data_IF_960401224345
#
_entry.id   IF_960401224345
#
_cell.length_a   1.000
_cell.length_b   1.000
_cell.length_c   1.000
_cell.angle_alpha   90.00
_cell.angle_beta   90.00
_cell.angle_gamma   90.00
#
_symmetry.space_group_name_H-M   'P 1'
#
loop_
_entity.id
_entity.type
_entity.pdbx_description
1 polymer ?
#
# COMPACT_ATOMS: atom_id res chain seq x y z
N UNK A 1 -22.33 -9.00 16.39
CA UNK A 1 -22.08 -8.34 14.82
C UNK A 1 -22.96 -9.21 13.93
N UNK A 2 -23.96 -8.91 13.18
CA UNK A 2 -24.94 -9.39 12.23
C UNK A 2 -24.12 -9.51 10.55
N UNK A 3 -23.84 -10.50 10.22
CA UNK A 3 -23.07 -10.76 8.88
C UNK A 3 -24.36 -10.77 7.98
N UNK A 4 -24.15 -9.83 6.61
CA UNK A 4 -24.89 -10.06 5.69
C UNK A 4 -24.91 -11.56 5.10
N UNK A 5 -25.76 -11.92 4.86
CA UNK A 5 -26.15 -13.46 3.26
C UNK A 5 -24.70 -13.75 2.72
N UNK A 6 -24.26 -13.15 2.37
CA UNK A 6 -22.94 -13.24 1.57
C UNK A 6 -21.33 -13.87 2.00
N UNK A 7 -21.38 -12.92 3.43
CA UNK A 7 -20.22 -13.12 4.34
C UNK A 7 -20.57 -14.27 5.01
N UNK A 8 -21.95 -14.64 5.60
CA UNK A 8 -22.10 -15.88 6.51
C UNK A 8 -21.49 -16.80 5.91
N UNK A 9 -22.30 -17.02 4.26
CA UNK A 9 -21.65 -18.07 3.36
C UNK A 9 -20.30 -18.00 3.16
N UNK A 10 -19.63 -17.00 3.11
CA UNK A 10 -17.75 -16.48 3.04
C UNK A 10 -17.63 -18.02 4.75
N UNK A 11 -17.97 -17.56 5.42
CA UNK A 11 -17.38 -17.81 6.96
C UNK A 11 -17.80 -19.20 6.61
N UNK A 12 -18.86 -19.62 6.00
CA UNK A 12 -19.01 -21.58 6.29
C UNK A 12 -18.26 -21.71 4.99
N UNK A 13 -17.98 -21.48 3.75
CA UNK A 13 -17.26 -22.30 2.95
C UNK A 13 -15.64 -21.82 3.51
N UNK A 14 -15.36 -20.82 4.27
CA UNK A 14 -13.61 -21.21 4.74
C UNK A 14 -13.98 -22.34 5.75
N UNK A 15 -14.86 -21.89 6.61
CA UNK A 15 -14.87 -23.37 7.76
C UNK A 15 -14.58 -24.21 7.20
N UNK A 16 -15.11 -25.04 6.51
CA UNK A 16 -15.32 -26.21 5.44
C UNK A 16 -14.20 -26.71 4.31
N UNK A 17 -13.66 -25.19 4.28
CA UNK A 17 -11.82 -25.56 3.26
C UNK A 17 -11.13 -26.03 4.66
N UNK A 18 -11.38 -24.68 5.75
CA UNK A 18 -10.16 -25.42 6.77
C UNK A 18 -10.23 -26.74 7.33
N UNK A 19 -11.79 -27.25 7.22
CA UNK A 19 -11.54 -28.38 8.00
C UNK A 19 -11.29 -29.68 6.62
N UNK A 20 -11.25 -29.42 5.99
CA UNK A 20 -10.76 -30.52 4.68
C UNK A 20 -9.42 -30.80 4.33
N UNK A 21 -8.95 -29.43 4.75
CA UNK A 21 -7.54 -29.17 4.85
C UNK A 21 -6.96 -29.17 3.18
N UNK A 22 -7.50 -29.07 2.05
CA UNK A 22 -7.26 -28.86 0.77
C UNK A 22 -8.50 -27.95 -0.26
N UNK A 23 -7.71 -27.28 -1.14
CA UNK A 23 -6.42 -27.66 -1.86
C UNK A 23 -5.66 -26.30 -0.71
N UNK A 24 -4.26 -26.22 -0.97
CA UNK A 24 -4.07 -25.24 0.14
C UNK A 24 -4.19 -23.93 0.26
N UNK A 25 -4.76 -23.52 -0.68
CA UNK A 25 -4.90 -21.87 -1.17
C UNK A 25 -6.72 -21.62 -1.36
N UNK A 26 -6.83 -20.46 -0.38
CA UNK A 26 -8.05 -20.34 -0.37
C UNK A 26 -8.57 -18.59 -0.58
N UNK A 27 -9.30 -18.16 -1.98
CA UNK A 27 -9.20 -17.08 -2.44
C UNK A 27 -10.31 -16.39 -2.01
N UNK A 28 -10.85 -15.54 -1.24
CA UNK A 28 -11.79 -14.71 -0.96
C UNK A 28 -11.85 -13.56 -1.42
N UNK A 29 -11.97 -13.00 -2.53
CA UNK A 29 -11.93 -11.40 -2.83
C UNK A 29 -13.18 -11.08 -2.63
N UNK A 30 -13.12 -9.47 -2.94
CA UNK A 30 -13.97 -8.72 -2.64
C UNK A 30 -13.51 -7.38 -3.06
N UNK A 31 -14.56 -6.26 -3.25
CA UNK A 31 -14.77 -5.05 -3.27
C UNK A 31 -14.29 -4.22 -2.57
N UNK A 32 -13.81 -2.54 -2.45
CA UNK A 32 -13.88 -1.73 -1.33
C UNK A 32 -15.07 -1.86 -0.65
N UNK A 33 -15.05 -1.84 0.82
CA UNK A 33 -16.21 -2.03 2.00
C UNK A 33 -17.03 -3.62 1.63
N UNK A 34 -16.76 -4.17 1.39
CA UNK A 34 -17.50 -5.34 1.66
C UNK A 34 -16.93 -6.20 2.96
N UNK A 35 -16.03 -5.32 3.43
CA UNK A 35 -15.46 -6.26 5.06
C UNK A 35 -15.20 -7.14 4.87
N UNK A 36 -13.91 -7.20 3.94
CA UNK A 36 -12.99 -8.48 3.91
C UNK A 36 -12.08 -8.72 5.19
N UNK A 37 -11.34 -7.17 5.82
CA UNK A 37 -10.44 -7.55 7.20
C UNK A 37 -11.25 -7.86 8.15
N UNK A 38 -12.40 -7.43 7.94
CA UNK A 38 -13.06 -7.96 9.05
C UNK A 38 -13.57 -9.27 9.55
N UNK A 39 -13.93 -10.13 8.15
CA UNK A 39 -14.35 -11.35 8.32
C UNK A 39 -12.87 -11.96 8.52
N UNK A 40 -11.36 -11.72 8.19
CA UNK A 40 -10.50 -12.43 8.14
C UNK A 40 -9.86 -12.33 9.46
N UNK A 41 -10.26 -11.08 10.87
CA UNK A 41 -9.93 -11.41 12.02
C UNK A 41 -10.69 -12.31 12.46
N UNK A 42 -12.64 -12.26 12.34
CA UNK A 42 -13.12 -13.23 12.33
C UNK A 42 -12.77 -14.84 12.51
N UNK A 43 -12.43 -15.19 11.27
CA UNK A 43 -11.70 -16.19 10.68
C UNK A 43 -10.69 -17.02 11.37
N UNK A 44 -10.13 -15.57 12.16
CA UNK A 44 -8.91 -16.07 12.63
C UNK A 44 -9.34 -16.15 14.04
N UNK A 45 -10.09 -15.65 14.52
CA UNK A 45 -10.72 -15.99 15.98
C UNK A 45 -11.18 -17.59 16.56
N UNK A 46 -11.47 -17.76 15.22
CA UNK A 46 -12.52 -19.49 15.04
C UNK A 46 -11.18 -20.48 14.90
N UNK A 47 -9.93 -20.22 14.97
CA UNK A 47 -9.00 -21.36 14.25
C UNK A 47 -8.22 -21.37 15.48
N UNK A 48 -8.17 -23.09 16.20
CA UNK A 48 -7.63 -23.39 17.00
C UNK A 48 -6.23 -23.45 16.75
N UNK A 49 -5.18 -22.50 17.18
CA UNK A 49 -3.95 -22.70 16.98
C UNK A 49 -3.71 -21.31 16.29
N UNK A 50 -2.31 -20.95 16.15
CA UNK A 50 -1.47 -19.76 15.42
C UNK A 50 -1.83 -19.13 14.41
N UNK A 51 -2.89 -18.01 14.34
CA UNK A 51 -2.77 -17.51 12.54
C UNK A 51 -2.15 -16.23 12.26
N UNK A 52 -1.27 -16.08 11.18
CA UNK A 52 -0.50 -15.19 10.86
C UNK A 52 -0.80 -14.50 9.49
N UNK A 53 -1.26 -13.03 10.11
CA UNK A 53 -1.23 -11.73 8.93
C UNK A 53 -0.06 -11.39 8.33
N UNK A 54 -0.22 -11.64 6.64
CA UNK A 54 1.03 -10.98 6.57
C UNK A 54 0.09 -9.83 4.80
N UNK A 55 0.77 -9.31 4.16
CA UNK A 55 0.44 -8.02 3.38
C UNK A 55 2.10 -8.33 2.37
N UNK A 56 2.06 -7.61 1.38
CA UNK A 56 3.01 -7.84 0.51
C UNK A 56 3.39 -6.40 0.84
N UNK A 57 3.19 -5.34 0.70
CA UNK A 57 4.00 -4.11 1.56
C UNK A 57 3.66 -3.79 3.16
N UNK A 58 5.06 -3.42 3.20
CA UNK A 58 5.18 -2.73 5.33
C UNK A 58 3.97 -1.91 5.39
N UNK A 59 3.48 -0.73 4.79
CA UNK A 59 2.25 -0.09 4.98
C UNK A 59 1.24 -0.89 4.84
N UNK A 60 0.74 -2.04 4.16
CA UNK A 60 -0.44 -3.02 4.65
C UNK A 60 -0.63 -3.42 5.41
N UNK A 61 0.68 -4.45 5.67
CA UNK A 61 1.00 -4.67 7.11
C UNK A 61 0.46 -3.76 7.92
N UNK A 62 1.21 -2.53 8.27
CA UNK A 62 1.22 -1.59 9.33
C UNK A 62 -0.73 -1.75 9.39
N UNK A 63 -1.26 -1.03 7.94
CA UNK A 63 -3.01 -0.88 8.34
C UNK A 63 -3.31 -2.21 8.59
N UNK A 64 -3.11 -3.04 8.45
CA UNK A 64 -3.67 -4.70 9.03
C UNK A 64 -3.40 -4.60 10.59
N UNK A 65 -2.59 -4.09 11.43
CA UNK A 65 -2.27 -3.86 12.85
C UNK A 65 -3.49 -3.14 12.99
N UNK A 66 -3.28 -1.78 12.49
CA UNK A 66 -4.28 -1.02 12.86
C UNK A 66 -5.43 -1.35 13.00
N UNK A 67 -5.94 -2.09 12.43
CA UNK A 67 -7.43 -2.79 12.02
C UNK A 67 -7.69 -3.64 13.18
N UNK A 68 -6.68 -4.61 13.93
CA UNK A 68 -6.61 -5.11 14.87
C UNK A 68 -6.05 -6.90 14.64
N UNK A 69 -5.37 -6.96 13.61
CA UNK A 69 -4.29 -8.28 12.76
C UNK A 69 -3.20 -7.93 13.77
N UNK A 70 -3.34 -8.10 14.88
CA UNK A 70 -1.87 -8.20 15.76
C UNK A 70 -0.73 -9.09 15.15
N UNK A 71 0.91 -8.82 15.19
CA UNK A 71 1.80 -9.48 14.96
C UNK A 71 1.79 -8.95 12.79
N UNK A 72 0.72 -8.56 12.07
CA UNK A 72 0.86 -8.29 10.80
C UNK A 72 2.30 -7.92 10.13
N UNK A 73 3.06 -8.40 9.42
CA UNK A 73 4.30 -8.42 8.71
C UNK A 73 4.21 -8.90 7.24
N UNK A 74 5.41 -8.35 6.76
CA UNK A 74 5.20 -8.78 5.13
C UNK A 74 5.57 -10.08 4.67
N UNK A 75 4.83 -10.44 4.09
CA UNK A 75 5.30 -11.98 3.30
C UNK A 75 6.74 -12.30 3.10
N UNK A 76 7.21 -11.17 2.60
CA UNK A 76 9.09 -11.56 2.56
C UNK A 76 9.46 -11.71 4.06
N UNK A 77 9.30 -10.62 4.90
CA UNK A 77 9.38 -11.06 6.23
C UNK A 77 9.28 -12.05 6.88
N UNK A 78 7.85 -12.54 6.63
CA UNK A 78 7.21 -13.94 7.47
C UNK A 78 8.25 -15.06 6.40
N UNK A 79 8.63 -14.97 5.59
CA UNK A 79 8.93 -16.26 5.01
C UNK A 79 10.77 -16.42 4.25
N UNK A 80 11.37 -15.42 4.64
CA UNK A 80 12.26 -15.19 4.45
C UNK A 80 13.54 -14.63 5.41
N UNK A 81 14.54 -15.15 5.68
CA UNK A 81 15.69 -14.36 6.68
C UNK A 81 16.94 -13.83 5.25
N UNK A 82 17.37 -13.42 5.99
CA UNK A 82 18.91 -12.34 5.27
C UNK A 82 19.57 -13.42 5.57
N UNK A 83 20.74 -13.96 4.15
CA UNK A 83 22.06 -14.93 4.58
C UNK A 83 22.88 -13.72 3.91
N UNK A 84 24.14 -13.42 4.84
CA UNK A 84 25.17 -12.24 5.51
C UNK A 84 25.11 -11.21 4.46
N UNK A 85 25.93 -10.71 4.68
CA UNK A 85 26.43 -9.11 4.31
C UNK A 85 27.49 -9.17 3.14
N UNK A 86 28.11 -9.95 2.60
CA UNK A 86 29.08 -10.39 1.85
C UNK A 86 29.07 -10.55 0.51
N UNK A 87 27.84 -10.86 -0.24
CA UNK A 87 27.52 -11.04 -1.35
C UNK A 87 27.72 -9.81 -2.19
N UNK A 88 26.86 -9.53 -3.25
CA UNK A 88 26.96 -8.48 -3.56
C UNK A 88 25.66 -8.09 -4.09
N UNK A 89 24.84 -8.86 -3.99
CA UNK A 89 23.30 -8.51 -3.50
C UNK A 89 22.89 -9.50 -2.27
N UNK A 90 21.76 -8.75 -1.53
CA UNK A 90 21.55 -9.44 -0.39
C UNK A 90 20.63 -10.64 -0.85
N UNK A 91 21.04 -11.75 -0.53
CA UNK A 91 20.79 -13.55 -1.00
C UNK A 91 19.51 -13.54 0.16
N UNK A 92 18.58 -13.61 -0.05
CA UNK A 92 17.38 -14.33 0.73
C UNK A 92 16.84 -15.06 0.97
N UNK A 93 17.09 -15.82 1.45
CA UNK A 93 16.77 -17.73 1.79
C UNK A 93 15.51 -17.97 2.48
N UNK A 94 14.82 -19.07 2.05
CA UNK A 94 14.12 -19.42 2.78
C UNK A 94 14.29 -19.58 4.33
N UNK A 95 12.97 -19.35 5.26
CA UNK A 95 13.44 -19.28 6.64
C UNK A 95 12.54 -20.83 6.92
N UNK A 96 12.72 -21.73 6.60
CA UNK A 96 12.15 -23.08 6.63
C UNK A 96 11.19 -22.95 8.44
N UNK A 97 12.23 -22.39 8.99
CA UNK A 97 11.95 -22.47 10.87
C UNK A 97 10.77 -21.20 11.33
N UNK A 98 10.28 -20.19 10.48
CA UNK A 98 9.64 -18.82 10.53
C UNK A 98 8.09 -19.71 11.05
N UNK A 99 7.46 -18.09 11.75
CA UNK A 99 5.80 -18.81 11.84
C UNK A 99 5.04 -19.00 10.99
N UNK A 100 5.88 -18.95 9.62
CA UNK A 100 4.99 -19.36 8.57
C UNK A 100 4.42 -20.78 8.47
N UNK A 101 5.97 -21.71 9.00
CA UNK A 101 5.81 -23.22 8.59
C UNK A 101 4.99 -23.92 9.80
N UNK A 102 4.85 -23.47 11.29
CA UNK A 102 4.44 -23.26 12.40
C UNK A 102 2.54 -23.34 12.46
N UNK A 103 2.14 -22.18 11.83
CA UNK A 103 0.82 -21.62 11.69
C UNK A 103 -0.22 -22.90 11.46
N UNK A 104 -1.47 -22.70 11.41
CA UNK A 104 -2.67 -23.31 11.40
C UNK A 104 -3.12 -22.49 10.04
N UNK A 105 -2.62 -21.11 9.77
CA UNK A 105 -3.88 -20.41 8.74
C UNK A 105 -2.44 -19.08 8.98
N UNK A 106 -2.26 -19.25 7.38
CA UNK A 106 -1.45 -17.77 7.14
C UNK A 106 -2.71 -16.76 6.31
N UNK A 107 -2.91 -15.84 6.52
CA UNK A 107 -3.99 -14.88 6.09
C UNK A 107 -2.94 -13.71 5.44
N UNK A 108 -3.27 -13.58 3.98
CA UNK A 108 -2.32 -12.59 3.22
C UNK A 108 -3.81 -11.72 2.76
N UNK A 109 -3.64 -9.94 3.12
CA UNK A 109 -4.27 -8.89 2.28
C UNK A 109 -3.20 -8.34 1.22
N UNK A 110 -4.20 -7.59 0.54
CA UNK A 110 -3.21 -6.85 -0.48
C UNK A 110 -2.36 -7.71 -1.75
N UNK A 111 -3.02 -9.25 -1.71
CA UNK A 111 -2.64 -10.23 -2.48
C UNK A 111 -2.49 -9.64 -3.84
N UNK A 112 -2.66 -8.90 -4.44
CA UNK A 112 -2.52 -8.23 -5.59
C UNK A 112 -1.30 -8.09 -6.45
N UNK A 113 -0.35 -7.45 -5.74
CA UNK A 113 0.97 -7.32 -6.07
C UNK A 113 2.14 -8.68 -5.51
N UNK A 114 1.58 -9.90 -5.41
CA UNK A 114 2.44 -11.01 -5.06
C UNK A 114 2.42 -11.38 -6.89
N UNK A 115 4.09 -11.83 -6.85
CA UNK A 115 4.62 -12.38 -8.21
C UNK A 115 4.67 -14.12 -7.98
N UNK A 116 4.67 -14.65 -9.17
CA UNK A 116 4.72 -16.00 -9.33
C UNK A 116 5.84 -16.73 -8.10
N UNK A 117 7.17 -16.10 -8.11
CA UNK A 117 8.43 -17.00 -7.55
C UNK A 117 7.76 -16.80 -5.95
N UNK A 118 7.49 -15.35 -5.36
CA UNK A 118 6.88 -15.37 -4.01
C UNK A 118 5.82 -16.06 -3.36
N UNK A 119 4.78 -16.45 -4.62
CA UNK A 119 3.96 -17.08 -4.51
C UNK A 119 3.84 -18.80 -3.92
N UNK A 120 4.81 -18.85 -4.82
CA UNK A 120 5.18 -20.42 -4.99
C UNK A 120 6.06 -20.74 -3.95
N UNK A 121 6.76 -19.61 -3.43
CA UNK A 121 7.81 -19.85 -1.99
C UNK A 121 6.97 -19.73 -0.53
N UNK A 122 5.45 -19.05 -0.92
CA UNK A 122 4.67 -18.77 0.42
C UNK A 122 4.23 -20.42 0.27
N UNK A 123 3.68 -20.83 -0.83
CA UNK A 123 3.00 -21.96 -1.11
C UNK A 123 3.74 -23.21 -0.42
N UNK A 124 5.25 -23.13 -0.22
CA UNK A 124 6.32 -24.29 -0.73
C UNK A 124 6.39 -24.72 1.12
N UNK A 125 5.55 -24.24 2.46
CA UNK A 125 5.67 -23.87 3.63
C UNK A 125 4.24 -24.92 4.01
N UNK A 126 3.55 -25.35 2.89
CA UNK A 126 2.75 -26.11 3.37
C UNK A 126 1.15 -26.49 4.11
N UNK A 127 1.59 -24.60 4.60
CA UNK A 127 0.53 -24.57 5.40
C UNK A 127 -0.87 -23.67 4.56
N UNK A 128 -1.53 -23.67 5.11
CA UNK A 128 -3.07 -23.13 4.67
C UNK A 128 -2.99 -21.95 4.85
N UNK A 129 -3.55 -21.46 3.06
CA UNK A 129 -3.12 -19.53 3.10
C UNK A 129 -4.46 -19.69 2.69
N UNK A 130 -5.02 -18.30 3.12
CA UNK A 130 -6.03 -17.73 2.55
C UNK A 130 -5.79 -16.01 2.75
N UNK A 131 -6.56 -15.92 1.41
CA UNK A 131 -5.74 -14.79 0.65
C UNK A 131 -7.03 -14.10 0.29
N UNK A 132 -6.98 -12.43 0.69
CA UNK A 132 -7.71 -11.45 0.55
C UNK A 132 -6.97 -10.60 -0.44
N UNK A 133 -8.04 -10.38 -1.82
CA UNK A 133 -7.87 -9.64 -2.94
C UNK A 133 -9.30 -8.57 -3.08
N UNK A 134 -8.71 -8.01 -4.13
CA UNK A 134 -9.56 -6.76 -5.10
C UNK A 134 -9.33 -7.10 -6.27
N UNK A 135 -10.38 -7.65 -6.79
CA UNK A 135 -9.71 -7.95 -8.71
C UNK A 135 -9.96 -6.33 -9.19
N UNK A 136 -10.77 -5.41 -8.49
CA UNK A 136 -10.91 -3.96 -9.09
C UNK A 136 -9.38 -3.13 -9.21
N UNK A 137 -8.41 -3.77 -8.47
CA UNK A 137 -7.87 -2.84 -7.92
C UNK A 137 -6.68 -2.80 -9.16
N UNK A 138 -4.95 -1.89 -8.91
CA UNK A 138 -4.27 -2.31 -10.37
C UNK A 138 -3.75 -3.83 -9.66
N UNK A 139 -2.99 -4.72 -11.27
CA UNK A 139 -2.57 -5.26 -10.90
C UNK A 139 -1.16 -4.98 -10.89
N UNK A 140 -0.23 -5.95 -10.38
CA UNK A 140 1.36 -5.43 -10.50
C UNK A 140 1.42 -4.96 -11.67
N UNK A 141 3.00 -3.87 -11.35
CA UNK A 141 3.45 -3.08 -12.89
C UNK A 141 4.43 -4.06 -13.64
N UNK A 142 4.92 -5.51 -13.12
CA UNK A 142 5.48 -6.47 -13.95
C UNK A 142 5.54 -7.62 -13.39
N UNK A 143 5.21 -8.83 -14.19
CA UNK A 143 4.93 -10.04 -13.87
C UNK A 143 3.32 -9.72 -13.90
N UNK A 144 2.77 -11.05 -13.57
CA UNK A 144 1.55 -11.67 -13.11
C UNK A 144 0.89 -11.70 -12.06
N UNK A 145 -0.23 -11.53 -11.44
CA UNK A 145 -0.73 -11.68 -10.12
C UNK A 145 -1.04 -12.78 -10.10
N UNK A 146 0.35 -13.75 -8.99
CA UNK A 146 0.15 -15.13 -8.75
C UNK A 146 -1.63 -15.54 -8.21
N UNK A 147 -2.05 -14.54 -7.54
CA UNK A 147 -2.95 -15.10 -6.51
C UNK A 147 -4.57 -14.83 -7.35
N UNK A 148 -3.91 -13.31 -8.33
CA UNK A 148 -5.56 -12.38 -8.86
C UNK A 148 -5.72 -13.49 -10.29
N UNK A 149 -4.83 -14.27 -10.91
CA UNK A 149 -4.96 -14.56 -12.09
C UNK A 149 -6.09 -15.75 -12.11
N UNK A 150 -6.65 -16.26 -11.06
CA UNK A 150 -7.43 -17.47 -10.94
C UNK A 150 -8.75 -16.67 -10.34
N UNK A 151 -10.04 -17.48 -10.84
CA UNK A 151 -11.13 -16.77 -10.38
C UNK A 151 -11.24 -17.30 -8.37
N UNK A 152 -12.06 -16.32 -7.48
CA UNK A 152 -12.14 -16.53 -6.57
C UNK A 152 -12.39 -17.73 -6.09
N UNK A 153 -12.68 -18.61 -5.09
CA UNK A 153 -13.20 -19.28 -4.10
C UNK A 153 -14.70 -18.79 -3.71
N UNK A 154 -14.88 -17.58 -3.29
CA UNK A 154 -15.62 -16.75 -2.98
C UNK A 154 -15.46 -15.20 -3.07
N UNK A 155 -16.15 -14.57 -3.82
CA UNK A 155 -16.41 -13.18 -4.05
C UNK A 155 -17.27 -12.33 -3.74
N UNK A 156 -16.94 -11.48 -2.67
CA UNK A 156 -18.11 -10.47 -1.81
C UNK A 156 -17.92 -9.45 -2.97
N UNK A 157 -19.23 -8.79 -3.13
CA UNK A 157 -19.92 -8.07 -3.82
C UNK A 157 -20.58 -6.95 -3.06
N UNK A 158 -21.29 -7.46 -2.03
CA UNK A 158 -22.30 -6.43 -1.30
C UNK A 158 -21.52 -5.46 -0.07
N UNK A 159 -21.61 -4.49 -0.52
CA UNK A 159 -20.65 -3.35 0.41
C UNK A 159 -22.05 -3.29 1.45
N UNK A 160 -21.43 -3.22 2.26
CA UNK A 160 -21.67 -2.69 3.59
C UNK A 160 -22.86 -1.63 3.94
N UNK A 161 -24.22 -1.75 4.41
CA UNK A 161 -25.38 -0.42 4.34
C UNK A 161 -24.91 0.87 5.34
N UNK A 162 -23.72 0.93 5.86
CA UNK A 162 -22.94 1.96 6.89
C UNK A 162 -22.10 2.22 5.77
N UNK A 163 -21.46 1.33 4.57
CA UNK A 163 -20.19 1.94 3.41
C UNK A 163 -20.93 2.35 2.14
N UNK A 164 -22.52 1.83 2.13
CA UNK A 164 -22.87 2.44 1.10
C UNK A 164 -23.63 3.77 0.90
N UNK A 165 -23.44 4.56 1.97
CA UNK A 165 -23.40 5.94 2.09
C UNK A 165 -21.84 6.49 1.96
N UNK A 166 -20.88 6.19 2.29
CA UNK A 166 -19.93 6.58 1.74
C UNK A 166 -19.47 6.50 0.17
N UNK A 167 -19.22 8.13 0.22
CA UNK A 167 -19.08 8.85 -1.00
C UNK A 167 -18.11 8.14 -2.22
N UNK A 168 -16.92 7.78 -1.40
CA UNK A 168 -15.99 6.75 -2.37
C UNK A 168 -16.13 5.92 -2.94
N UNK A 169 -17.11 5.03 -1.84
CA UNK A 169 -17.46 3.83 -2.43
C UNK A 169 -18.43 4.11 -3.10
N UNK A 170 -19.61 4.43 -3.03
CA UNK A 170 -20.37 4.76 -4.69
C UNK A 170 -19.12 5.75 -5.62
N UNK A 171 -18.69 6.27 -5.56
CA UNK A 171 -17.64 6.65 -6.88
C UNK A 171 -16.80 5.40 -6.97
N UNK A 172 -16.36 3.91 -6.49
CA UNK A 172 -15.09 3.31 -6.86
C UNK A 172 -16.67 2.50 -7.44
N UNK A 173 -17.66 2.42 -7.36
CA UNK A 173 -18.72 1.38 -7.91
C UNK A 173 -19.14 2.12 -9.29
N UNK A 174 -19.19 3.39 -8.89
CA UNK A 174 -19.68 3.96 -10.28
C UNK A 174 -18.15 3.40 -11.81
N UNK A 175 -17.36 3.48 -10.69
CA UNK A 175 -16.36 3.45 -11.90
C UNK A 175 -16.19 1.94 -12.37
N UNK A 176 -16.38 1.24 -11.21
CA UNK A 176 -16.03 -0.53 -11.44
C UNK A 176 -17.12 -1.03 -12.64
N UNK A 177 -18.61 -0.38 -12.30
CA UNK A 177 -19.78 -0.73 -13.04
C UNK A 177 -19.11 -0.20 -14.63
N UNK A 178 -18.56 0.43 -15.03
CA UNK A 178 -17.67 1.18 -16.38
C UNK A 178 -18.71 2.78 -16.65
N UNK A 179 -19.35 3.31 -15.36
CA UNK A 179 -19.87 4.23 -15.23
C UNK A 179 -18.55 5.54 -15.52
N UNK A 180 -19.20 6.90 -15.76
CA UNK A 180 -18.01 7.92 -15.30
C UNK A 180 -18.95 9.12 -14.76
N UNK A 181 -17.25 9.06 -13.44
CA UNK A 181 -17.33 10.46 -12.73
C UNK A 181 -17.44 11.57 -13.37
N UNK A 182 -18.62 12.53 -12.58
CA UNK A 182 -19.17 14.08 -13.26
C UNK A 182 -18.51 14.76 -12.16
N UNK A 183 -18.35 16.01 -12.73
CA UNK A 183 -17.86 17.43 -12.42
C UNK A 183 -19.37 17.60 -10.91
N UNK A 184 -18.81 17.78 -10.12
CA UNK A 184 -19.96 18.06 -9.25
C UNK A 184 -19.49 17.44 -7.76
N UNK A 185 -20.63 17.43 -6.74
CA UNK A 185 -20.44 16.80 -5.05
C UNK A 185 -20.85 15.66 -4.85
N UNK A 186 -20.11 14.78 -4.20
CA UNK A 186 -20.64 13.57 -4.15
C UNK A 186 -20.40 13.53 -2.57
N UNK A 187 -21.37 13.98 -1.57
CA UNK A 187 -21.08 14.82 -0.79
C UNK A 187 -19.96 14.82 0.05
N UNK A 188 -19.30 14.61 1.17
CA UNK A 188 -17.82 15.50 1.33
C UNK A 188 -16.67 15.33 0.18
N UNK A 189 -17.06 14.76 -0.32
CA UNK A 189 -15.99 14.41 -1.29
C UNK A 189 -16.47 15.00 -2.49
N UNK A 190 -15.71 15.17 -3.48
CA UNK A 190 -15.83 16.13 -5.35
C UNK A 190 -15.05 16.09 -6.29
N UNK A 191 -15.74 16.36 -7.44
CA UNK A 191 -14.53 16.07 -8.97
C UNK A 191 -15.02 17.55 -9.22
N UNK A 192 -13.76 18.20 -9.69
CA UNK A 192 -13.59 19.42 -10.26
C UNK A 192 -12.50 19.53 -11.19
N UNK A 193 -12.65 20.42 -11.90
CA UNK A 193 -12.50 20.86 -13.45
C UNK A 193 -10.45 21.65 -12.86
N UNK A 194 -9.57 20.98 -13.52
CA UNK A 194 -8.29 21.83 -13.24
C UNK A 194 -8.34 23.15 -13.35
N UNK A 195 -8.82 23.90 -13.67
CA UNK A 195 -9.13 25.46 -13.31
C UNK A 195 -9.57 25.66 -12.02
N UNK A 196 -10.02 24.68 -11.13
CA UNK A 196 -10.91 25.13 -10.14
C UNK A 196 -9.87 24.76 -8.60
N UNK A 197 -8.53 24.22 -9.22
CA UNK A 197 -7.83 23.98 -8.10
C UNK A 197 -7.12 24.88 -7.54
N UNK A 198 -6.48 25.10 -6.06
CA UNK A 198 -5.88 26.23 -5.48
C UNK A 198 -4.83 25.76 -4.75
N UNK A 199 -4.15 26.53 -4.23
CA UNK A 199 -3.03 25.57 -3.40
C UNK A 199 -3.55 25.09 -2.04
N UNK A 200 -4.40 26.04 -1.49
CA UNK A 200 -5.14 25.54 -0.16
C UNK A 200 -5.59 24.02 -0.55
N UNK A 201 -6.09 24.06 -1.33
CA UNK A 201 -6.71 22.17 -1.63
C UNK A 201 -5.72 21.34 -1.70
N UNK A 202 -4.64 21.70 -2.64
CA UNK A 202 -3.78 21.02 -2.70
C UNK A 202 -2.95 20.66 -1.44
N UNK A 203 -2.99 21.82 -0.61
CA UNK A 203 -1.54 21.74 0.36
C UNK A 203 -2.23 21.53 1.88
N UNK A 204 -3.65 21.39 2.05
CA UNK A 204 -4.55 20.87 3.06
C UNK A 204 -4.98 19.37 2.84
N UNK A 205 -4.28 19.05 1.71
CA UNK A 205 -4.38 17.16 1.65
C UNK A 205 -3.43 16.37 2.46
N UNK A 206 -3.74 15.41 3.19
CA UNK A 206 -3.25 14.26 3.38
C UNK A 206 -2.15 13.92 2.32
N UNK A 207 -2.82 13.51 1.13
CA UNK A 207 -1.75 12.80 0.26
C UNK A 207 -1.78 13.59 -1.42
N UNK A 208 -1.65 13.29 -1.78
CA UNK A 208 -1.47 13.97 -3.31
C UNK A 208 -1.31 12.68 -4.38
N UNK A 209 -2.04 12.10 -5.10
CA UNK A 209 -2.17 11.07 -6.05
C UNK A 209 -2.31 11.55 -7.70
N UNK A 210 -1.17 11.15 -8.19
CA UNK A 210 -1.39 11.03 -9.57
C UNK A 210 -0.98 10.10 -10.36
N UNK A 211 -1.00 9.66 -11.50
CA UNK A 211 -1.13 8.87 -12.54
C UNK A 211 0.91 8.29 -12.72
N UNK A 212 1.57 9.45 -12.93
CA UNK A 212 2.99 9.15 -13.58
C UNK A 212 4.14 9.87 -12.76
N UNK A 213 5.39 9.44 -12.66
CA UNK A 213 6.73 9.76 -12.34
C UNK A 213 7.06 10.92 -12.37
N UNK A 214 6.16 11.25 -13.46
CA UNK A 214 7.20 12.58 -14.46
C UNK A 214 6.00 14.02 -13.64
N UNK A 215 4.45 13.75 -13.84
CA UNK A 215 3.56 14.38 -12.63
C UNK A 215 3.76 14.21 -11.33
N UNK A 216 4.41 13.12 -11.18
CA UNK A 216 4.73 13.14 -9.02
C UNK A 216 5.86 14.14 -8.68
N UNK A 217 6.83 14.17 -9.69
CA UNK A 217 8.19 14.93 -9.40
C UNK A 217 8.05 16.53 -9.79
N UNK A 218 6.75 16.44 -10.54
CA UNK A 218 6.46 17.75 -11.18
C UNK A 218 5.51 18.33 -9.63
N UNK A 219 5.06 17.88 -9.12
CA UNK A 219 3.64 18.39 -7.88
C UNK A 219 4.60 18.38 -6.71
N UNK A 220 5.28 17.69 -6.56
CA UNK A 220 6.73 17.56 -5.36
C UNK A 220 6.82 18.91 -5.39
N UNK A 221 7.93 19.12 -6.38
CA UNK A 221 8.27 20.32 -6.45
C UNK A 221 7.70 21.41 -6.76
N UNK A 222 6.40 21.34 -7.15
CA UNK A 222 5.10 22.62 -6.90
C UNK A 222 5.14 22.71 -5.57
N UNK A 223 4.72 21.66 -4.75
CA UNK A 223 4.20 21.96 -3.49
C UNK A 223 5.19 22.22 -2.79
N UNK A 224 6.44 22.08 -3.02
CA UNK A 224 7.68 22.56 -2.19
C UNK A 224 8.28 24.10 -2.54
N UNK A 225 7.85 24.53 -3.80
CA UNK A 225 7.58 25.90 -3.81
C UNK A 225 6.49 26.67 -3.22
N UNK A 226 5.36 26.41 -3.24
CA UNK A 226 4.05 27.19 -2.43
C UNK A 226 4.80 26.73 -0.93
N UNK A 227 4.88 26.16 -0.28
CA UNK A 227 5.85 25.89 1.11
C UNK A 227 6.86 27.32 0.64
N UNK A 228 7.74 27.65 0.32
CA UNK A 228 8.90 28.38 0.50
C UNK A 228 10.23 27.51 0.10
N UNK A 229 10.55 26.37 -0.20
CA UNK A 229 11.15 25.38 -0.34
C UNK A 229 11.34 25.11 -1.79
N UNK A 230 12.77 25.90 -2.26
CA UNK A 230 12.83 26.25 -3.80
C UNK A 230 14.25 25.33 -3.92
N UNK A 231 15.04 24.36 -2.98
CA UNK A 231 16.79 23.78 -3.39
C UNK A 231 16.11 22.43 -3.32
N UNK A 232 16.95 21.88 -4.18
CA UNK A 232 16.23 20.63 -4.27
C UNK A 232 16.94 19.50 -3.11
N UNK A 233 17.52 20.01 -1.86
CA UNK A 233 18.20 19.44 -0.82
C UNK A 233 16.69 19.56 0.17
N UNK A 234 16.32 18.23 1.01
CA UNK A 234 15.15 18.82 2.13
C UNK A 234 15.16 19.58 3.52
N UNK A 235 13.96 19.99 3.61
CA UNK A 235 14.51 21.00 4.69
C UNK A 235 13.29 20.37 5.68
N UNK A 236 13.89 20.71 7.02
CA UNK A 236 12.84 20.35 8.28
C UNK A 236 11.43 20.32 8.08
N UNK A 237 10.49 19.96 8.59
CA UNK A 237 9.25 19.78 8.29
C UNK A 237 8.52 18.87 7.06
N UNK A 238 9.32 19.44 6.21
CA UNK A 238 9.55 18.14 4.47
C UNK A 238 8.81 16.81 4.87
N UNK A 239 7.77 16.58 4.07
CA UNK A 239 7.56 15.20 3.41
C UNK A 239 8.38 14.12 3.32
N UNK A 240 8.68 13.33 2.77
CA UNK A 240 9.39 12.01 2.40
C UNK A 240 8.78 11.16 2.32
N UNK A 241 8.90 10.05 1.06
CA UNK A 241 8.46 8.77 1.09
C UNK A 241 10.01 8.00 0.81
N UNK A 242 9.93 6.69 1.97
CA UNK A 242 10.65 6.31 1.76
C UNK A 242 10.66 4.83 0.62
N UNK A 243 11.37 4.68 -0.25
CA UNK A 243 11.68 3.54 -1.10
C UNK A 243 12.21 2.34 -1.26
N UNK A 244 12.56 1.96 0.20
CA UNK A 244 13.20 0.65 0.51
C UNK A 244 13.39 0.81 1.96
N UNK A 245 13.30 -0.98 2.09
CA UNK A 245 12.55 -1.63 3.35
C UNK A 245 14.28 -1.33 4.44
N UNK A 246 14.10 -0.96 5.63
CA UNK A 246 15.52 -1.37 6.23
C UNK A 246 14.73 -1.78 8.09
N UNK A 247 15.25 -2.95 8.05
CA UNK A 247 14.43 -3.62 9.42
C UNK A 247 15.21 -2.99 10.81
N UNK A 248 16.46 -2.98 10.15
CA UNK A 248 17.37 -2.16 11.32
C UNK A 248 16.32 -0.75 11.84
N UNK A 249 15.62 -0.09 10.81
CA UNK A 249 15.66 1.25 11.12
C UNK A 249 14.01 1.26 11.73
N UNK A 250 13.46 0.44 10.90
CA UNK A 250 12.03 0.70 11.02
C UNK A 250 11.57 0.58 9.80
N UNK A 251 12.20 1.14 8.94
CA UNK A 251 11.66 1.78 7.85
C UNK A 251 10.85 0.85 6.67
N UNK A 252 10.13 0.83 5.85
CA UNK A 252 9.19 0.61 5.07
C UNK A 252 9.00 0.93 4.18
N UNK A 253 9.29 0.70 3.05
CA UNK A 253 9.14 1.17 1.59
C UNK A 253 7.49 1.69 1.84
N UNK A 254 7.60 2.28 0.90
CA UNK A 254 5.80 3.52 0.77
C UNK A 254 5.70 4.22 1.75
N UNK A 255 6.16 4.07 3.49
CA UNK A 255 6.21 4.82 4.18
C UNK A 255 6.19 6.51 4.36
N UNK A 256 5.51 7.05 4.76
CA UNK A 256 5.63 8.67 5.23
C UNK A 256 6.31 8.70 5.52
N UNK A 257 7.33 9.97 6.11
CA UNK A 257 8.16 10.18 7.54
C UNK A 257 8.33 12.01 7.14
N UNK A 258 8.68 12.12 8.12
CA UNK A 258 8.87 14.30 8.38
C UNK A 258 10.27 13.96 8.75
N UNK A 259 10.29 15.27 8.00
CA UNK A 259 12.24 15.52 8.50
C UNK A 259 12.14 16.67 9.28
N UNK A 260 12.68 15.99 10.85
CA UNK A 260 13.08 16.25 11.83
C UNK A 260 14.08 17.52 12.06
N UNK A 261 15.40 16.39 11.60
CA UNK A 261 16.70 17.34 11.67
C UNK A 261 17.74 16.90 10.57
N UNK A 262 18.27 18.42 9.78
CA UNK A 262 19.03 17.97 9.16
C UNK A 262 20.49 18.02 9.43
N UNK A 263 21.35 16.90 9.22
CA UNK A 263 22.81 17.30 10.10
C UNK A 263 23.69 17.42 8.64
N UNK A 264 25.38 17.96 9.39
CA UNK A 264 26.35 18.02 8.29
C UNK A 264 26.06 16.83 7.29
N UNK A 265 26.39 16.72 6.15
CA UNK A 265 26.62 15.84 4.68
C UNK A 265 28.01 15.34 5.44
N UNK A 266 28.19 13.94 5.56
CA UNK A 266 29.55 13.18 5.74
C UNK A 266 29.21 12.81 3.87
N UNK A 267 30.46 12.71 3.31
CA UNK A 267 31.15 12.65 1.52
C UNK A 267 29.96 12.54 0.55
N UNK A 268 29.27 13.53 0.94
CA UNK A 268 28.48 14.28 0.05
C UNK A 268 26.68 13.54 -0.37
N UNK A 269 26.97 12.95 1.17
CA UNK A 269 25.21 12.14 1.65
C UNK A 269 24.25 13.33 2.50
N UNK A 270 23.19 13.34 2.08
CA UNK A 270 22.08 14.37 2.85
C UNK A 270 22.03 13.12 4.00
N UNK A 271 22.19 13.48 5.52
CA UNK A 271 22.09 12.73 6.96
C UNK A 271 21.04 13.54 7.41
N UNK A 272 19.98 13.15 7.93
CA UNK A 272 18.86 13.84 8.57
C UNK A 272 18.37 12.84 9.29
N UNK A 273 17.19 13.18 10.11
CA UNK A 273 16.41 12.90 11.38
C UNK A 273 15.18 12.63 10.79
N UNK A 274 14.42 11.63 10.85
CA UNK A 274 12.59 11.91 10.09
C UNK A 274 12.24 10.88 11.64
N UNK A 275 10.56 11.29 11.38
CA UNK A 275 9.87 10.38 12.39
C UNK A 275 8.79 9.82 11.44
N UNK A 276 8.10 8.71 11.69
CA UNK A 276 7.11 8.11 10.90
C UNK A 276 6.28 9.85 10.78
N UNK A 277 5.18 9.49 9.80
CA UNK A 277 3.98 10.86 9.77
C UNK A 277 2.79 10.66 11.07
N UNK A 278 2.74 9.18 10.81
CA UNK A 278 1.83 9.08 11.66
C UNK A 278 2.30 8.61 13.35
N UNK A 279 3.56 8.93 13.31
CA UNK A 279 4.02 9.14 14.87
C UNK A 279 5.34 10.39 14.82
N UNK A 280 4.92 11.89 14.82
CA UNK A 280 5.65 12.35 14.78
C UNK A 280 6.39 12.71 16.05
N UNK A 281 5.93 12.50 17.41
CA UNK A 281 6.39 12.27 18.91
C UNK A 281 6.94 10.63 19.17
N UNK A 282 7.39 9.79 18.07
CA UNK A 282 8.31 9.27 18.12
C UNK A 282 9.81 9.56 18.19
N UNK A 283 10.61 8.52 18.44
CA UNK A 283 12.33 8.56 18.35
C UNK A 283 12.17 8.79 16.99
N UNK A 284 13.25 9.69 16.60
CA UNK A 284 13.81 10.35 15.04
C UNK A 284 15.43 9.37 14.93
N UNK A 285 14.49 8.81 13.72
CA UNK A 285 15.46 7.69 12.90
C UNK A 285 16.39 8.39 12.21
N UNK A 286 17.65 8.29 12.29
CA UNK A 286 18.78 8.76 11.46
C UNK A 286 18.68 7.86 10.09
N UNK A 287 18.81 8.41 9.31
CA UNK A 287 18.95 8.30 7.49
C UNK A 287 19.79 8.80 6.90
N UNK A 288 20.80 8.63 5.84
CA UNK A 288 21.56 8.89 4.76
C UNK A 288 21.37 8.94 3.45
N UNK A 289 21.35 9.77 2.86
CA UNK A 289 20.02 9.79 1.55
C UNK A 289 21.21 10.51 0.56
N UNK A 290 21.13 9.46 -0.94
CA UNK A 290 21.68 10.28 -1.88
C UNK A 290 21.14 11.54 -2.35
N UNK A 291 21.93 12.68 -2.45
CA UNK A 291 21.27 13.56 -3.41
C UNK A 291 20.39 13.46 -4.72
N UNK A 292 20.84 12.59 -5.23
CA UNK A 292 20.46 12.16 -6.38
C UNK A 292 18.64 11.67 -6.42
N UNK A 293 18.10 11.16 -5.44
CA UNK A 293 16.74 10.71 -4.88
C UNK A 293 16.10 11.48 -5.15
N UNK A 294 16.62 13.35 -4.73
CA UNK A 294 15.73 14.38 -4.78
C UNK A 294 15.87 15.52 -6.11
N UNK A 295 16.68 15.45 -7.03
CA UNK A 295 17.05 15.38 -7.86
C UNK A 295 16.17 15.20 -9.20
N UNK A 296 16.07 13.86 -9.33
CA UNK A 296 15.35 13.27 -9.98
C UNK A 296 16.05 11.93 -11.20
N UNK A 297 17.89 12.01 -10.67
CA UNK A 297 18.80 11.50 -11.53
C UNK A 297 18.96 10.04 -10.96
N UNK A 298 18.21 9.34 -9.53
CA UNK A 298 18.07 7.86 -9.22
C UNK A 298 18.56 7.10 -9.81
N UNK A 299 17.98 7.36 -11.12
CA UNK A 299 18.91 6.31 -11.64
C UNK A 299 19.81 5.78 -12.22
N UNK A 300 20.44 6.96 -12.67
CA UNK A 300 22.08 7.07 -13.08
C UNK A 300 22.89 6.42 -11.88
N UNK A 301 22.18 6.51 -10.87
CA UNK A 301 23.43 5.61 -9.57
C UNK A 301 23.42 4.54 -9.51
N UNK A 302 24.77 3.79 -9.74
CA UNK A 302 24.65 2.14 -9.52
C UNK A 302 24.81 1.81 -8.30
N UNK A 303 24.17 0.53 -8.26
CA UNK A 303 23.26 0.02 -6.88
C UNK A 303 24.53 -0.32 -6.17
N UNK A 304 25.85 -0.22 -6.68
CA UNK A 304 26.77 -0.62 -5.08
C UNK A 304 26.66 0.89 -4.84
N UNK A 305 26.99 1.82 -4.79
CA UNK A 305 26.92 3.04 -3.57
C UNK A 305 25.53 3.65 -3.22
N UNK A 306 24.06 2.69 -3.82
CA UNK A 306 22.74 3.04 -3.16
C UNK A 306 22.75 1.91 -2.35
N UNK A 307 23.58 0.92 -2.00
CA UNK A 307 23.48 -0.26 -1.74
C UNK A 307 23.54 -0.31 0.57
N UNK A 308 24.53 0.88 0.55
CA UNK A 308 24.67 1.17 1.67
C UNK A 308 24.24 3.10 2.37
N UNK A 309 23.23 2.98 1.62
CA UNK A 309 22.07 4.23 1.58
C UNK A 309 21.06 3.85 1.86
N UNK A 310 20.29 4.42 2.62
CA UNK A 310 19.18 4.93 2.59
C UNK A 310 18.24 5.98 1.34
N UNK A 311 16.97 5.33 0.91
CA UNK A 311 16.58 5.84 -0.21
C UNK A 311 15.21 6.14 0.33
N UNK A 312 14.90 7.55 0.23
CA UNK A 312 13.83 8.65 0.43
C UNK A 312 14.25 9.97 -0.65
N UNK A 313 12.65 9.74 -0.98
CA UNK A 313 12.47 11.18 -2.08
C UNK A 313 11.11 12.04 -1.51
N UNK A 314 10.86 13.15 -2.42
CA UNK A 314 10.03 14.03 -1.74
C UNK A 314 8.60 12.84 -1.65
N UNK A 315 7.54 13.41 -0.47
CA UNK A 315 6.48 12.57 -0.42
C UNK A 315 5.24 13.42 -0.25
N UNK A 316 5.01 14.38 -0.72
CA UNK A 316 4.11 15.12 -0.89
C UNK A 316 2.89 14.53 -2.20
N UNK A 317 3.43 14.43 -3.16
CA UNK A 317 2.75 13.59 -3.95
C UNK A 317 3.17 12.18 -4.52
N UNK A 318 2.58 11.11 -4.42
CA UNK A 318 2.70 9.72 -4.99
C UNK A 318 1.97 9.05 -6.13
N UNK A 319 2.43 8.27 -7.07
CA UNK A 319 1.84 7.41 -7.84
C UNK A 319 0.50 6.99 -6.97
N UNK A 320 -0.52 6.58 -7.76
CA UNK A 320 -1.19 5.45 -7.36
C UNK A 320 -0.66 4.29 -7.15
N UNK A 321 0.15 3.45 -7.86
CA UNK A 321 0.66 2.23 -8.02
C UNK A 321 1.33 2.66 -6.45
N UNK A 322 2.42 3.10 -5.79
CA UNK A 322 3.03 3.69 -4.81
C UNK A 322 2.05 3.75 -3.90
N UNK A 323 1.04 3.95 -3.83
CA UNK A 323 0.09 4.44 -2.88
C UNK A 323 -1.08 2.72 -2.65
N UNK A 324 -0.75 1.71 -3.33
CA UNK A 324 -1.50 0.46 -3.05
C UNK A 324 -1.14 0.17 -1.49
N UNK A 325 -2.15 -0.27 -0.78
CA UNK A 325 -2.06 -0.54 0.20
C UNK A 325 -1.78 0.37 1.28
N UNK A 326 -2.02 1.62 1.25
CA UNK A 326 -1.85 2.97 1.89
C UNK A 326 -3.24 3.45 1.82
N UNK A 327 -3.64 4.21 3.20
CA UNK A 327 -4.65 5.16 3.42
C UNK A 327 -4.44 6.38 4.06
N UNK A 328 -5.38 7.22 3.33
CA UNK A 328 -5.20 8.58 4.11
C UNK A 328 -6.83 8.96 3.90
N UNK A 329 -6.58 10.02 5.11
CA UNK A 329 -8.41 10.44 5.57
C UNK A 329 -8.97 11.35 3.90
N UNK A 330 -7.62 12.61 3.73
CA UNK A 330 -8.04 13.86 2.95
C UNK A 330 -7.02 13.95 1.64
N UNK A 331 -8.07 13.11 0.68
CA UNK A 331 -7.09 12.81 -0.66
C UNK A 331 -7.16 13.97 -1.68
N UNK A 332 -6.22 14.18 -2.62
CA UNK A 332 -6.51 15.14 -3.81
C UNK A 332 -6.05 14.33 -4.93
N UNK A 333 -6.49 13.40 -5.71
CA UNK A 333 -6.26 12.86 -7.25
C UNK A 333 -6.26 13.46 -8.02
N UNK A 334 -5.70 13.55 -9.13
CA UNK A 334 -5.25 14.25 -10.07
C UNK A 334 -5.47 13.15 -11.38
N UNK A 335 -6.73 13.19 -12.19
CA UNK A 335 -7.41 11.87 -12.65
C UNK A 335 -6.12 11.66 -14.31
N UNK A 336 -5.38 11.23 -14.03
CA UNK A 336 -4.67 10.55 -15.32
C UNK A 336 -4.48 9.15 -16.01
N UNK A 337 -5.80 8.86 -15.51
CA UNK A 337 -6.24 7.36 -16.10
C UNK A 337 -6.18 7.36 -17.61
N UNK A 338 -6.08 7.86 -18.18
CA UNK A 338 -5.96 7.95 -19.74
C UNK A 338 -4.45 7.39 -20.60
N UNK A 339 -3.78 7.98 -19.30
CA UNK A 339 -2.55 6.91 -19.21
C UNK A 339 -2.26 5.35 -19.14
N UNK A 340 -3.62 5.04 -18.74
CA UNK A 340 -3.58 3.54 -17.96
C UNK A 340 -4.32 2.90 -19.60
N UNK A 341 -4.79 3.36 -20.19
CA UNK A 341 -5.61 2.59 -21.18
C UNK A 341 -6.50 1.80 -20.83
N UNK A 342 -6.45 0.49 -20.96
CA UNK A 342 -7.26 -0.49 -20.24
C UNK A 342 -7.25 -0.96 -19.04
N UNK A 343 -6.80 -0.27 -18.34
CA UNK A 343 -6.41 -0.20 -16.80
C UNK A 343 -7.18 1.08 -16.55
N UNK A 344 -7.66 2.18 -16.87
CA UNK A 344 -8.25 3.04 -16.63
C UNK A 344 -9.12 2.74 -15.62
N UNK A 345 -10.28 2.27 -15.45
CA UNK A 345 -11.11 2.02 -14.52
C UNK A 345 -10.31 1.71 -13.02
N UNK A 346 -9.37 0.41 -13.21
CA UNK A 346 -9.06 -0.29 -12.18
C UNK A 346 -8.07 0.73 -11.22
N UNK A 347 -7.00 1.83 -12.57
CA UNK A 347 -6.18 2.94 -12.06
C UNK A 347 -7.10 3.89 -10.98
N UNK A 348 -8.49 4.45 -11.47
CA UNK A 348 -9.25 5.24 -10.64
C UNK A 348 -10.17 5.04 -9.39
N UNK A 349 -10.07 3.62 -9.75
CA UNK A 349 -10.81 2.25 -8.51
C UNK A 349 -9.49 2.36 -7.08
N UNK A 350 -8.80 2.15 -7.31
CA UNK A 350 -7.59 1.82 -6.63
C UNK A 350 -7.18 3.22 -6.13
N UNK A 351 -7.15 4.36 -6.97
CA UNK A 351 -7.15 5.55 -6.30
C UNK A 351 -8.11 6.45 -5.43
N UNK A 352 -9.55 6.06 -5.52
CA UNK A 352 -10.51 6.70 -5.11
C UNK A 352 -10.53 5.63 -3.40
N UNK A 353 -10.01 4.18 -3.86
CA UNK A 353 -10.37 3.47 -2.39
C UNK A 353 -9.29 3.94 -1.67
N UNK A 354 -8.18 5.10 -1.73
CA UNK A 354 -7.41 5.01 -0.82
C UNK A 354 -7.46 5.68 0.06
N UNK A 355 -8.57 6.64 -0.28
CA UNK A 355 -9.10 7.95 0.83
C UNK A 355 -9.66 7.20 1.83
N UNK A 356 -9.99 7.94 3.05
CA UNK A 356 -11.19 7.00 4.06
C UNK A 356 -12.22 7.84 4.22
N UNK A 357 -11.95 9.17 4.33
CA UNK A 357 -13.25 10.28 4.55
C UNK A 357 -13.44 11.06 3.34
N UNK A 358 -12.54 11.58 2.84
CA UNK A 358 -12.52 12.38 2.08
C UNK A 358 -11.49 12.85 0.21
N UNK A 359 -12.37 12.74 -0.46
CA UNK A 359 -11.25 12.94 -2.10
C UNK A 359 -12.11 14.24 -2.59
N UNK A 360 -10.78 14.74 -3.51
CA UNK A 360 -11.15 15.70 -4.64
C UNK A 360 -10.55 15.11 -5.97
N UNK A 361 -11.64 14.89 -6.86
CA UNK A 361 -10.93 14.22 -7.59
C UNK A 361 -10.60 15.37 -8.74
N UNK A 362 -9.25 15.57 -9.36
CA UNK A 362 -9.36 16.85 -10.23
C UNK A 362 -9.20 16.37 -11.93
N UNK A 363 -9.88 16.46 -12.97
CA UNK A 363 -10.36 16.17 -14.04
C UNK A 363 -9.99 17.03 -15.26
#
# INVERSE_FOLDING_TARGET
MSWSPQQDAALAAVADWLKTGSPQLFRLFGYAGTGKTTLARHIAEGVDGTVVFAAFTGKAALVLRNKGCEGAQTIHSLIYRSRGVDEESPTFVLNRESAAAKAKLIIIDECSMVDEDLGRDLLSFGTPVLVLGDPAQLPPVKGGGFFTEVEPDVMLTEVHRQAADNPIVRMSMIVREGGRLEIGDYGASRIIRRAEITPEIVLSADQVLVGLNKTRRQYNARMRQLMGHVANVPAVGEKLVCLRNDKSKGLLNGGAWIVQELKTSKKGLITMRVTPEDDTGGKPVKVSVMPNFFDGTEDEVPWELRRHTDEFTFGYALTVHKAQGSQWDNIVMFDEAFAFREHRARWLYTGLTRAAETITVVM
#
